data_IF_559572810349
#
_entry.id   IF_559572810349
#
_cell.length_a   1.000
_cell.length_b   1.000
_cell.length_c   1.000
_cell.angle_alpha   90.00
_cell.angle_beta   90.00
_cell.angle_gamma   90.00
#
_symmetry.space_group_name_H-M   'P 1'
#
loop_
_entity.id
_entity.type
_entity.pdbx_description
1 polymer ?
#
# COMPACT_ATOMS: atom_id res chain seq x y z
N UNK A 1 -5.07 6.90 -6.57
CA UNK A 1 -3.98 7.02 -6.22
C UNK A 1 -2.81 7.05 -7.08
N UNK A 2 -1.33 7.10 -7.23
CA UNK A 2 -0.27 6.79 -7.78
C UNK A 2 0.78 5.58 -7.10
N UNK A 3 1.25 4.78 -7.87
CA UNK A 3 1.69 3.65 -7.87
C UNK A 3 3.18 3.91 -7.64
N UNK A 4 4.13 3.73 -6.74
CA UNK A 4 5.25 3.80 -6.56
C UNK A 4 5.92 2.51 -6.49
N UNK A 5 6.61 1.84 -7.50
CA UNK A 5 7.76 1.10 -7.18
C UNK A 5 8.86 1.10 -6.02
N UNK A 6 9.43 0.43 -5.70
CA UNK A 6 9.53 0.36 -4.22
C UNK A 6 10.95 -0.98 -4.41
N UNK A 7 12.41 -0.90 -4.51
CA UNK A 7 13.47 -2.31 -4.80
C UNK A 7 13.12 -2.27 -2.96
N UNK A 8 13.27 -3.66 -2.27
CA UNK A 8 13.06 -4.71 -1.38
C UNK A 8 14.56 -5.30 -1.71
N UNK A 9 15.63 -5.39 0.13
CA UNK A 9 17.06 -5.95 0.01
C UNK A 9 17.16 -6.41 0.99
N UNK A 10 18.35 -6.97 1.20
CA UNK A 10 18.82 -7.43 2.82
C UNK A 10 19.28 -6.23 3.29
N UNK A 11 19.21 -6.14 4.55
CA UNK A 11 18.97 -5.22 5.45
C UNK A 11 20.41 -4.53 5.39
N UNK A 12 20.57 -2.92 4.99
CA UNK A 12 22.30 -2.26 5.09
C UNK A 12 21.78 -1.20 5.80
N UNK A 13 23.21 -0.63 6.50
CA UNK A 13 23.25 0.21 7.30
C UNK A 13 24.20 1.43 5.75
N UNK A 14 22.84 2.59 5.58
CA UNK A 14 23.16 3.55 4.91
C UNK A 14 23.26 5.24 6.10
N UNK A 15 24.16 5.81 6.05
CA UNK A 15 23.88 7.00 6.93
C UNK A 15 23.45 6.26 8.50
N UNK A 16 24.15 5.52 9.20
CA UNK A 16 23.65 4.96 10.49
C UNK A 16 22.24 4.70 10.88
N UNK A 17 21.92 4.15 9.82
CA UNK A 17 20.56 3.85 9.41
C UNK A 17 19.86 2.56 8.81
N UNK A 18 19.54 1.69 9.44
CA UNK A 18 19.01 0.19 8.99
C UNK A 18 18.30 0.44 7.80
N UNK A 19 18.70 0.10 6.76
CA UNK A 19 17.39 0.01 5.83
C UNK A 19 17.25 -1.11 5.05
N UNK A 20 16.40 -1.27 4.41
CA UNK A 20 15.73 -2.76 3.61
C UNK A 20 15.10 -2.38 2.14
N UNK A 21 14.42 -1.32 1.87
CA UNK A 21 13.50 -0.36 0.83
C UNK A 21 14.24 0.81 0.45
N UNK A 22 14.21 1.14 -0.77
CA UNK A 22 14.60 2.58 -1.54
C UNK A 22 13.41 2.38 -3.08
N UNK A 23 13.52 3.87 -2.68
CA UNK A 23 12.43 3.94 -3.97
C UNK A 23 13.36 3.53 -5.37
N UNK A 24 12.61 3.28 -6.60
CA UNK A 24 12.80 2.81 -7.65
C UNK A 24 12.23 4.26 -8.36
N UNK A 25 11.86 4.91 -7.75
CA UNK A 25 11.37 6.32 -8.24
C UNK A 25 9.94 6.02 -9.17
N UNK A 26 10.37 5.96 -10.60
CA UNK A 26 8.93 5.38 -11.58
C UNK A 26 9.41 4.20 -12.80
N UNK A 27 8.82 3.80 -13.23
CA UNK A 27 9.35 2.76 -14.36
C UNK A 27 9.71 3.40 -15.22
N UNK A 28 9.96 4.17 -15.82
CA UNK A 28 11.27 4.90 -17.01
C UNK A 28 12.84 4.86 -15.96
N UNK A 29 12.73 5.08 -15.03
CA UNK A 29 13.76 5.07 -13.91
C UNK A 29 14.15 3.38 -14.25
N UNK A 30 13.35 2.57 -13.98
CA UNK A 30 13.46 0.84 -13.68
C UNK A 30 14.15 0.82 -15.40
N UNK A 31 13.70 1.52 -16.06
CA UNK A 31 14.15 0.73 -17.23
C UNK A 31 15.45 1.78 -17.88
N UNK A 32 15.65 2.79 -17.61
CA UNK A 32 16.94 3.75 -17.99
C UNK A 32 18.17 3.03 -17.03
N UNK A 33 17.89 2.28 -15.81
CA UNK A 33 18.91 2.12 -14.93
C UNK A 33 18.92 0.66 -15.42
N UNK A 34 18.25 -0.10 -16.33
CA UNK A 34 18.68 -1.66 -16.45
C UNK A 34 18.24 -2.28 -15.02
N UNK A 35 17.14 -1.89 -14.19
CA UNK A 35 17.48 -2.85 -12.44
C UNK A 35 16.16 -3.98 -12.99
N UNK A 36 16.57 -4.77 -12.26
CA UNK A 36 16.56 -6.38 -12.81
C UNK A 36 16.45 -7.17 -11.41
N UNK A 37 15.32 -7.95 -10.81
CA UNK A 37 15.59 -8.63 -9.53
C UNK A 37 16.39 -9.48 -9.22
N UNK A 38 17.07 -9.41 -8.75
CA UNK A 38 18.47 -10.36 -7.65
C UNK A 38 19.59 -9.18 -8.43
N UNK A 39 19.28 -8.29 -8.73
CA UNK A 39 20.68 -7.44 -9.06
C UNK A 39 21.36 -6.44 -7.63
N UNK A 40 22.76 -6.81 -7.83
CA UNK A 40 23.53 -5.82 -6.82
C UNK A 40 23.28 -4.84 -6.75
N UNK A 41 22.90 -3.07 -6.28
CA UNK A 41 22.57 -1.80 -6.82
C UNK A 41 23.26 -1.32 -5.56
N UNK A 42 23.72 0.27 -5.70
CA UNK A 42 23.95 1.38 -4.93
C UNK A 42 22.95 1.90 -4.62
N UNK A 43 22.71 2.42 -3.24
CA UNK A 43 21.51 2.92 -2.73
C UNK A 43 22.29 3.87 -1.96
N UNK A 44 21.53 5.21 -2.16
CA UNK A 44 21.86 6.75 -1.30
C UNK A 44 20.89 7.10 -0.48
N UNK A 45 21.06 7.95 0.00
CA UNK A 45 19.73 8.90 0.65
C UNK A 45 20.09 10.59 0.16
N UNK A 46 18.81 10.97 -0.60
CA UNK A 46 18.45 11.80 -1.22
C UNK A 46 17.89 12.68 -0.10
N UNK A 47 18.80 13.74 0.39
CA UNK A 47 18.68 14.27 2.22
C UNK A 47 17.94 13.12 2.82
N UNK A 48 17.58 13.68 3.97
CA UNK A 48 17.44 13.10 5.63
C UNK A 48 16.10 12.35 5.21
N UNK A 49 15.64 11.97 4.06
CA UNK A 49 13.91 10.81 4.21
C UNK A 49 14.14 9.56 3.70
N UNK A 50 14.62 9.68 2.29
CA UNK A 50 13.92 8.30 1.32
C UNK A 50 15.33 7.70 0.81
N UNK A 51 15.51 6.72 1.05
CA UNK A 51 17.03 5.76 0.30
C UNK A 51 16.03 5.45 -1.11
N UNK A 52 17.06 5.88 -2.12
CA UNK A 52 17.00 5.50 -3.55
C UNK A 52 17.92 5.10 -4.13
N UNK A 53 17.54 4.01 -4.71
CA UNK A 53 18.70 3.31 -5.67
C UNK A 53 19.38 4.17 -6.81
N UNK A 54 20.71 4.09 -6.71
CA UNK A 54 21.75 5.28 -7.73
C UNK A 54 21.89 4.35 -8.95
N UNK A 55 22.47 2.99 -8.86
CA UNK A 55 22.61 2.37 -9.68
C UNK A 55 23.00 0.81 -9.60
N UNK A 56 22.86 0.45 -11.05
CA UNK A 56 23.11 -1.50 -10.94
C UNK A 56 24.79 -1.42 -10.83
N UNK A 57 25.26 -3.09 -10.23
CA UNK A 57 26.15 -3.21 -10.34
C UNK A 57 26.03 -4.47 -11.22
N UNK A 58 26.01 -4.26 -12.96
CA UNK A 58 25.97 -5.06 -13.97
C UNK A 58 26.80 -6.74 -13.77
N UNK A 59 27.93 -6.12 -13.13
CA UNK A 59 29.49 -7.55 -12.94
C UNK A 59 28.60 -8.36 -12.06
N UNK A 60 27.85 -7.73 -11.02
CA UNK A 60 27.33 -8.73 -10.52
C UNK A 60 26.40 -9.71 -10.25
N UNK A 61 25.69 -8.88 -11.62
CA UNK A 61 24.07 -9.78 -11.82
C UNK A 61 24.07 -10.65 -11.99
N UNK A 62 23.28 -11.71 -11.53
CA UNK A 62 22.71 -12.88 -12.00
C UNK A 62 22.79 -13.62 -13.38
N UNK A 63 22.88 -14.22 -14.33
CA UNK A 63 23.06 -14.79 -15.50
C UNK A 63 21.50 -15.14 -15.90
N UNK A 64 20.61 -15.41 -14.79
CA UNK A 64 19.01 -15.76 -14.88
C UNK A 64 18.34 -14.76 -14.79
N UNK A 65 18.60 -13.36 -14.09
CA UNK A 65 18.27 -12.28 -14.31
C UNK A 65 17.77 -11.48 -15.16
N UNK A 66 15.91 -11.55 -15.40
CA UNK A 66 15.49 -11.19 -16.50
C UNK A 66 14.77 -9.70 -16.20
N UNK A 67 15.24 -8.62 -17.10
CA UNK A 67 14.14 -7.64 -17.41
C UNK A 67 13.08 -7.71 -16.34
N UNK A 68 12.71 -6.23 -15.95
CA UNK A 68 11.67 -5.83 -14.87
C UNK A 68 11.23 -5.02 -15.90
N UNK A 69 9.46 -6.04 -15.63
CA UNK A 69 8.86 -5.30 -16.67
C UNK A 69 7.52 -4.78 -14.91
N UNK A 70 7.17 -3.40 -14.94
CA UNK A 70 6.87 -2.55 -13.64
C UNK A 70 5.08 -3.22 -14.15
N UNK A 71 4.78 -2.93 -15.68
CA UNK A 71 3.26 -3.29 -15.72
C UNK A 71 2.91 -4.32 -15.32
N UNK A 72 3.71 -5.53 -15.75
CA UNK A 72 3.22 -6.83 -15.53
C UNK A 72 3.32 -6.96 -14.56
N UNK A 73 4.12 -6.51 -13.54
CA UNK A 73 4.17 -6.80 -11.74
C UNK A 73 3.38 -6.41 -11.08
N UNK A 74 2.60 -4.90 -11.86
CA UNK A 74 0.90 -4.56 -11.48
C UNK A 74 0.16 -5.38 -11.27
N UNK A 75 -0.30 -5.99 -12.72
CA UNK A 75 -1.20 -6.56 -13.02
C UNK A 75 -0.88 -8.00 -11.87
N UNK A 76 -0.05 -8.60 -12.17
CA UNK A 76 0.55 -9.96 -11.21
C UNK A 76 0.33 -9.55 -9.98
N UNK A 77 0.26 -8.62 -9.02
CA UNK A 77 0.09 -8.35 -7.84
C UNK A 77 -1.27 -7.78 -7.38
N UNK A 78 -1.80 -7.24 -8.24
CA UNK A 78 -3.12 -6.08 -8.15
C UNK A 78 -4.49 -7.14 -9.23
N UNK A 79 -4.48 -7.80 -9.53
CA UNK A 79 -5.14 -8.23 -10.50
C UNK A 79 -6.72 -7.64 -10.45
N UNK A 80 -7.30 -7.47 -9.47
CA UNK A 80 -8.42 -6.57 -9.33
C UNK A 80 -8.56 -5.48 -9.69
N UNK A 81 -7.49 -4.50 -9.91
CA UNK A 81 -6.79 -3.58 -10.00
C UNK A 81 -6.48 -2.78 -11.32
N UNK A 82 -7.20 -2.03 -11.91
CA UNK A 82 -6.52 -1.75 -12.94
C UNK A 82 -5.58 0.11 -12.73
N UNK A 83 -4.78 -0.36 -14.05
CA UNK A 83 -3.85 0.63 -13.75
C UNK A 83 -3.79 1.60 -15.16
N UNK A 84 -3.57 2.75 -15.49
CA UNK A 84 -3.31 3.43 -16.13
C UNK A 84 -2.25 4.13 -16.04
N UNK A 85 -1.53 4.66 -17.42
CA UNK A 85 -0.06 5.62 -17.23
C UNK A 85 -0.76 6.82 -18.77
N UNK A 86 -1.28 7.98 -17.68
CA UNK A 86 -1.75 8.87 -18.62
C UNK A 86 -0.46 9.74 -19.60
N UNK A 87 -0.48 9.95 -20.74
CA UNK A 87 0.53 10.31 -21.47
C UNK A 87 1.54 10.97 -21.37
N UNK A 88 1.16 12.37 -20.69
CA UNK A 88 1.90 13.24 -19.73
C UNK A 88 2.92 12.99 -18.89
N UNK A 89 2.66 11.76 -18.39
CA UNK A 89 2.71 11.15 -16.75
C UNK A 89 4.11 10.18 -16.61
N UNK A 90 4.54 9.74 -16.17
CA UNK A 90 5.72 9.00 -15.74
C UNK A 90 5.22 8.02 -14.57
N UNK A 91 3.83 8.34 -14.13
CA UNK A 91 3.49 7.39 -12.95
C UNK A 91 2.14 6.78 -13.07
N UNK A 92 2.18 5.33 -13.06
CA UNK A 92 1.18 4.63 -13.06
C UNK A 92 -0.09 5.55 -11.63
N UNK A 93 -0.85 5.35 -12.42
CA UNK A 93 -2.65 5.64 -11.39
C UNK A 93 -3.18 4.33 -11.39
N UNK A 94 -4.04 4.26 -10.26
CA UNK A 94 -5.41 3.13 -10.21
C UNK A 94 -6.44 3.94 -11.30
N UNK A 95 -6.85 3.08 -11.87
CA UNK A 95 -8.08 3.64 -12.97
C UNK A 95 -9.36 3.48 -12.08
N UNK A 96 -10.40 4.19 -12.16
CA UNK A 96 -11.58 3.94 -11.66
C UNK A 96 -12.01 3.64 -10.37
N UNK A 97 -12.93 2.68 -10.27
CA UNK A 97 -13.93 2.55 -8.63
C UNK A 97 -12.77 1.61 -8.34
N UNK A 98 -11.20 1.10 -8.37
CA UNK A 98 -10.15 0.76 -7.64
C UNK A 98 -10.10 1.07 -6.13
N UNK A 99 -10.40 2.62 -6.32
CA UNK A 99 -10.49 3.14 -4.62
C UNK A 99 -11.03 2.38 -3.68
N UNK A 100 -12.55 1.75 -3.73
CA UNK A 100 -13.41 0.93 -3.04
C UNK A 100 -11.88 0.09 -2.79
N UNK A 101 -11.83 -0.91 -3.22
CA UNK A 101 -10.32 -1.64 -3.37
C UNK A 101 -9.43 -1.37 -2.27
N UNK A 102 -8.31 -0.40 -2.20
CA UNK A 102 -7.52 -0.18 -2.05
C UNK A 102 -7.93 0.42 -0.11
N UNK A 103 -9.24 1.56 -0.44
CA UNK A 103 -10.06 1.44 0.93
C UNK A 103 -10.29 0.45 1.45
N UNK A 104 -10.94 -0.77 1.44
CA UNK A 104 -10.41 -2.20 2.05
C UNK A 104 -9.65 -2.51 3.18
N UNK A 105 -8.27 -2.71 1.56
CA UNK A 105 -7.35 -2.95 2.46
C UNK A 105 -6.30 -2.26 3.26
N UNK A 106 -6.69 -0.85 2.69
CA UNK A 106 -5.90 -0.04 3.78
C UNK A 106 -6.37 0.34 5.25
N UNK A 107 -7.83 0.11 5.11
CA UNK A 107 -8.72 -0.05 6.81
C UNK A 107 -8.32 -1.52 7.14
N UNK A 108 -7.94 -2.05 6.72
CA UNK A 108 -7.72 -3.56 7.57
C UNK A 108 -6.57 -3.32 8.08
N UNK A 109 -5.52 -3.07 7.33
CA UNK A 109 -4.13 -2.81 7.86
C UNK A 109 -4.34 -1.91 8.81
N UNK A 110 -5.06 -0.59 8.78
CA UNK A 110 -5.45 0.23 9.92
C UNK A 110 -5.92 -0.23 11.18
N UNK A 111 -6.84 -1.00 10.88
CA UNK A 111 -7.47 -1.45 12.07
C UNK A 111 -6.33 -2.87 12.88
N UNK A 112 -6.01 -3.18 11.82
CA UNK A 112 -4.47 -4.38 12.42
C UNK A 112 -3.60 -4.43 13.66
N UNK A 113 -3.05 -5.15 14.70
CA UNK A 113 -2.59 -5.23 15.67
C UNK A 113 -1.24 -4.80 15.43
N UNK A 114 -0.91 -4.50 13.72
CA UNK A 114 0.48 -3.64 13.65
C UNK A 114 0.08 -2.22 13.79
N UNK A 115 -1.11 -1.90 13.54
CA UNK A 115 -1.25 -0.38 13.58
C UNK A 115 -2.12 -0.15 14.67
N UNK A 116 -3.63 0.50 15.07
CA UNK A 116 -4.50 1.08 15.75
C UNK A 116 -5.19 -0.27 16.67
N UNK A 117 -5.29 -1.96 16.10
CA UNK A 117 -5.79 -2.51 16.68
C UNK A 117 -7.47 -2.21 17.31
N UNK A 118 -8.15 -2.12 16.84
CA UNK A 118 -9.34 -1.68 16.46
C UNK A 118 -10.36 -2.74 17.07
N UNK A 119 -10.49 -3.53 17.73
CA UNK A 119 -11.68 -5.03 18.28
C UNK A 119 -12.96 -4.40 17.42
N UNK A 120 -13.16 -5.69 17.06
CA UNK A 120 -14.45 -6.21 16.06
C UNK A 120 -14.36 -4.67 14.38
N UNK A 121 -12.88 -4.64 14.27
CA UNK A 121 -13.25 -3.91 12.35
C UNK A 121 -12.17 -5.02 12.26
N UNK A 122 -12.73 -6.17 11.66
CA UNK A 122 -12.54 -7.44 10.84
C UNK A 122 -12.41 -7.30 9.47
N UNK A 123 -12.52 -7.98 8.67
CA UNK A 123 -12.45 -7.69 6.89
C UNK A 123 -13.67 -7.46 6.62
N UNK A 124 -14.69 -8.57 7.05
CA UNK A 124 -16.31 -8.51 6.99
C UNK A 124 -16.77 -7.20 7.32
N UNK A 125 -16.41 -6.44 8.59
CA UNK A 125 -16.93 -5.34 9.05
C UNK A 125 -16.56 -4.40 8.08
N UNK A 126 -15.24 -4.24 7.79
CA UNK A 126 -14.66 -3.39 6.95
C UNK A 126 -15.43 -3.56 5.81
N UNK A 127 -15.66 -4.13 4.86
CA UNK A 127 -16.65 -4.63 3.77
C UNK A 127 -17.93 -4.05 3.22
N UNK A 128 -18.48 -4.56 4.63
CA UNK A 128 -20.35 -3.93 5.43
C UNK A 128 -19.96 -2.02 5.31
N UNK A 129 -18.85 -2.12 6.17
CA UNK A 129 -19.12 -0.46 6.37
C UNK A 129 -18.74 0.73 4.69
N UNK A 130 -17.87 -0.30 3.85
CA UNK A 130 -17.67 0.71 2.83
C UNK A 130 -18.73 0.29 1.92
N UNK A 131 -19.24 -0.63 1.58
CA UNK A 131 -20.48 -1.28 0.63
C UNK A 131 -21.51 -0.29 1.10
N UNK A 132 -21.94 -0.26 2.33
CA UNK A 132 -22.98 0.70 3.16
C UNK A 132 -23.06 2.16 2.51
N UNK A 133 -21.63 3.01 2.40
CA UNK A 133 -21.04 4.07 1.79
C UNK A 133 -21.12 5.06 3.21
N UNK A 134 -20.91 3.94 4.46
CA UNK A 134 -20.54 5.36 5.62
C UNK A 134 -19.16 5.32 6.08
N UNK A 135 -18.21 4.50 5.04
CA UNK A 135 -16.99 4.64 5.21
C UNK A 135 -16.30 4.78 3.99
N UNK A 136 -16.02 6.31 3.39
CA UNK A 136 -15.29 6.36 1.99
C UNK A 136 -13.84 7.23 2.16
N UNK A 137 -13.16 7.19 3.67
CA UNK A 137 -11.89 7.18 3.94
C UNK A 137 -11.85 6.68 5.45
N UNK A 138 -10.90 6.80 5.63
CA UNK A 138 -10.01 6.02 6.71
C UNK A 138 -10.48 6.81 8.18
N UNK A 139 -9.99 8.66 7.93
CA UNK A 139 -11.00 9.29 9.05
C UNK A 139 -12.06 8.86 9.13
N UNK A 140 -13.12 8.95 8.41
CA UNK A 140 -14.73 8.19 8.51
C UNK A 140 -14.83 7.57 9.28
N UNK A 141 -13.93 6.83 9.95
CA UNK A 141 -13.84 5.83 10.82
C UNK A 141 -14.44 6.31 12.32
N UNK A 142 -14.18 7.40 12.47
CA UNK A 142 -13.78 8.04 13.88
C UNK A 142 -15.08 9.14 13.80
N UNK A 143 -16.60 8.76 12.73
CA UNK A 143 -17.46 9.48 12.70
C UNK A 143 -18.51 8.46 12.94
N UNK A 144 -18.14 7.10 12.62
CA UNK A 144 -19.19 5.99 12.86
C UNK A 144 -20.06 6.02 14.37
N UNK A 145 -21.31 5.89 14.44
CA UNK A 145 -22.28 6.26 15.42
C UNK A 145 -23.07 4.79 15.65
N UNK A 146 -23.34 3.97 16.52
CA UNK A 146 -24.18 3.18 16.86
C UNK A 146 -25.38 3.06 15.39
N UNK A 147 -26.43 4.02 15.57
CA UNK A 147 -27.26 4.48 15.10
C UNK A 147 -26.70 3.58 13.28
N UNK A 148 -25.40 4.27 12.87
CA UNK A 148 -25.14 3.69 11.63
C UNK A 148 -24.99 2.77 11.41
N UNK A 149 -24.29 1.46 12.13
CA UNK A 149 -24.07 -0.17 12.50
C UNK A 149 -25.41 -0.33 12.82
N UNK A 150 -26.52 -0.03 13.07
CA UNK A 150 -27.73 -1.11 13.10
C UNK A 150 -28.35 -1.11 12.27
N UNK A 151 -28.10 -0.02 11.26
CA UNK A 151 -29.17 -0.36 9.66
C UNK A 151 -28.14 -1.25 8.93
N UNK A 152 -26.84 -2.13 9.16
CA UNK A 152 -26.78 -3.55 8.71
C UNK A 152 -27.00 -4.42 9.23
N UNK A 153 -27.26 -5.48 8.10
CA UNK A 153 -28.12 -6.41 8.93
C UNK A 153 -26.95 -7.49 9.67
N UNK A 154 -25.55 -7.00 9.54
CA UNK A 154 -24.82 -8.01 10.42
C UNK A 154 -24.28 -7.42 11.97
N UNK A 155 -24.85 -5.96 11.98
CA UNK A 155 -24.81 -5.69 13.04
C UNK A 155 -25.95 -6.13 14.07
N UNK A 156 -25.47 -6.84 15.47
CA UNK A 156 -26.37 -6.67 16.16
C UNK A 156 -26.08 -5.68 17.41
N UNK A 157 -27.08 -4.85 18.19
CA UNK A 157 -26.88 -3.81 18.71
C UNK A 157 -25.91 -3.84 19.56
N UNK A 158 -25.26 -5.35 20.14
CA UNK A 158 -24.08 -5.68 21.32
C UNK A 158 -23.05 -5.42 20.42
N UNK A 159 -22.85 -5.64 18.89
CA UNK A 159 -21.54 -5.73 18.22
C UNK A 159 -21.72 -4.25 17.83
N UNK A 160 -22.23 -3.67 17.69
CA UNK A 160 -22.32 -2.41 17.32
C UNK A 160 -21.93 -1.22 18.30
N UNK A 161 -22.69 -1.65 19.27
CA UNK A 161 -21.54 -0.93 20.97
C UNK A 161 -20.10 -1.21 20.39
N UNK A 162 -19.66 -2.78 20.84
CA UNK A 162 -18.39 -2.96 20.78
C UNK A 162 -18.06 -2.25 19.81
N UNK A 163 -17.88 -2.07 18.69
CA UNK A 163 -17.05 -1.27 17.45
C UNK A 163 -17.13 0.04 18.13
N UNK A 164 -18.57 0.97 18.43
CA UNK A 164 -17.53 2.39 18.38
C UNK A 164 -17.16 2.18 19.46
N UNK A 165 -17.27 1.50 20.89
CA UNK A 165 -16.57 2.02 21.96
C UNK A 165 -15.06 1.57 22.02
N UNK A 166 -14.52 0.65 20.77
CA UNK A 166 -13.70 0.28 20.54
C UNK A 166 -12.87 1.13 19.53
N UNK A 167 -13.08 1.85 18.76
CA UNK A 167 -12.98 3.40 17.94
C UNK A 167 -12.88 4.36 18.70
N UNK A 168 -13.83 5.01 19.54
CA UNK A 168 -13.81 5.79 20.68
C UNK A 168 -11.79 5.52 21.48
N UNK A 169 -12.09 4.51 21.81
CA UNK A 169 -10.58 4.14 22.52
C UNK A 169 -9.46 4.21 21.91
N UNK A 170 -9.40 4.85 20.73
CA UNK A 170 -8.36 4.83 19.69
C UNK A 170 -8.25 6.04 19.15
N UNK A 171 -8.57 7.09 19.32
CA UNK A 171 -9.02 8.62 19.35
C UNK A 171 -7.48 9.07 20.04
#
# INVERSE_FOLDING_TARGET
>A
GAATPVAVFDPVVVAGTTVQHASLHNADEIARKDIRVGDTVIIYKAGDIIPQVQSVLKELRPKSAKAFDYEAELAKQFPEIEFERPKDEVVYRVKGNAGTILLKKALEHYASRGALDIDSLGEKNVIALIDAQLVLDIADIYTLRKQDLLELDRFAEISARKLVDAISAKK
#
